data_IF_260511151453
#
_entry.id   IF_260511151453
#
_cell.length_a   1.000
_cell.length_b   1.000
_cell.length_c   1.000
_cell.angle_alpha   90.00
_cell.angle_beta   90.00
_cell.angle_gamma   90.00
#
_symmetry.space_group_name_H-M   'P 1'
#
loop_
_entity.id
_entity.type
_entity.pdbx_description
1 polymer ?
#
# COMPACT_ATOMS: atom_id res chain seq x y z
N UNK A 1 -35.24 -21.86 -7.19
CA UNK A 1 -34.71 -21.01 -8.02
C UNK A 1 -34.04 -20.18 -7.89
N UNK A 2 -32.94 -20.25 -7.60
CA UNK A 2 -31.27 -19.32 -7.29
C UNK A 2 -30.96 -17.86 -8.33
N UNK A 3 -31.55 -16.93 -7.67
CA UNK A 3 -31.47 -15.45 -8.55
C UNK A 3 -30.21 -15.23 -8.85
N UNK A 4 -29.42 -15.50 -10.41
CA UNK A 4 -28.34 -15.34 -10.68
C UNK A 4 -27.74 -13.48 -10.53
N UNK A 5 -27.41 -13.74 -9.64
CA UNK A 5 -26.68 -11.45 -9.75
C UNK A 5 -25.85 -11.39 -10.54
N UNK A 6 -26.15 -10.58 -11.30
CA UNK A 6 -25.67 -9.97 -13.00
C UNK A 6 -23.84 -9.90 -12.30
N UNK A 7 -23.13 -10.46 -13.12
CA UNK A 7 -21.84 -10.09 -13.35
C UNK A 7 -21.64 -8.71 -14.22
N UNK A 8 -21.63 -7.89 -13.17
CA UNK A 8 -20.90 -6.41 -12.93
C UNK A 8 -19.72 -6.45 -14.00
N UNK A 9 -18.94 -6.95 -15.41
CA UNK A 9 -18.11 -6.18 -15.52
C UNK A 9 -17.66 -4.89 -15.45
N UNK A 10 -16.57 -4.33 -14.46
CA UNK A 10 -16.54 -2.77 -14.40
C UNK A 10 -15.52 -2.69 -15.61
N UNK A 11 -16.49 -2.13 -16.57
CA UNK A 11 -15.79 -1.71 -17.89
C UNK A 11 -16.29 -0.32 -17.74
N UNK A 12 -15.79 0.45 -16.95
CA UNK A 12 -15.63 2.29 -16.81
C UNK A 12 -14.48 2.47 -17.43
N UNK A 13 -14.34 2.82 -18.47
CA UNK A 13 -13.12 4.08 -19.11
C UNK A 13 -13.42 5.07 -18.06
N UNK A 14 -12.82 5.03 -17.21
CA UNK A 14 -13.05 6.28 -16.28
C UNK A 14 -12.01 7.44 -16.74
N UNK A 15 -12.13 8.28 -17.16
CA UNK A 15 -11.38 9.58 -17.32
C UNK A 15 -11.04 10.39 -15.99
N UNK A 16 -9.47 9.72 -15.66
CA UNK A 16 -9.21 10.32 -14.31
C UNK A 16 -8.33 9.03 -13.97
N UNK A 17 -8.45 7.97 -14.36
CA UNK A 17 -7.68 6.70 -13.70
C UNK A 17 -6.15 6.97 -13.78
N UNK A 18 -5.53 6.45 -13.00
CA UNK A 18 -3.82 6.55 -12.78
C UNK A 18 -3.59 5.47 -13.28
N UNK A 19 -4.47 3.80 -12.80
CA UNK A 19 -3.81 2.41 -13.17
C UNK A 19 -5.34 2.04 -14.09
N UNK A 20 -5.11 1.00 -14.78
CA UNK A 20 -6.21 0.28 -14.97
C UNK A 20 -5.31 -1.45 -15.22
N UNK A 21 -6.01 -2.26 -14.75
CA UNK A 21 -5.80 -3.64 -14.54
C UNK A 21 -6.56 -4.68 -15.07
N UNK A 22 -6.28 -5.25 -16.40
CA UNK A 22 -6.91 -6.60 -17.22
C UNK A 22 -6.30 -7.94 -17.59
N UNK A 23 -7.04 -8.55 -16.81
CA UNK A 23 -7.07 -9.83 -16.42
C UNK A 23 -5.45 -10.56 -15.83
N UNK A 24 -4.94 -9.66 -15.04
CA UNK A 24 -3.96 -9.74 -14.76
C UNK A 24 -3.61 -11.33 -13.85
N UNK A 25 -2.84 -12.19 -14.61
CA UNK A 25 -2.45 -13.55 -13.85
C UNK A 25 -1.11 -13.37 -13.64
N UNK A 26 -0.53 -13.87 -12.19
CA UNK A 26 0.71 -14.31 -12.17
C UNK A 26 0.68 -15.79 -11.72
N UNK A 27 1.58 -16.59 -12.22
CA UNK A 27 1.94 -17.88 -11.64
C UNK A 27 3.42 -18.10 -11.50
N UNK A 28 4.14 -18.79 -10.49
CA UNK A 28 5.03 -19.87 -10.38
C UNK A 28 5.15 -20.92 -10.51
N UNK A 29 5.79 -20.89 -11.41
CA UNK A 29 5.95 -22.86 -11.79
C UNK A 29 4.40 -22.80 -12.41
N UNK A 30 4.31 -24.15 -11.76
CA UNK A 30 2.51 -24.17 -12.42
C UNK A 30 1.75 -24.33 -10.86
N UNK A 31 1.80 -23.02 -10.31
CA UNK A 31 1.29 -22.29 -8.78
C UNK A 31 0.28 -21.51 -9.62
N UNK A 32 -0.97 -20.83 -9.66
CA UNK A 32 -1.11 -19.76 -10.41
C UNK A 32 -1.29 -18.47 -8.75
N UNK A 33 -1.18 -17.67 -8.57
CA UNK A 33 -1.17 -16.62 -7.11
C UNK A 33 -2.11 -16.03 -7.35
N UNK A 34 -2.27 -15.09 -8.76
CA UNK A 34 -3.23 -14.37 -8.62
C UNK A 34 -3.80 -14.89 -10.22
N UNK A 35 -5.22 -14.78 -10.53
CA UNK A 35 -5.95 -15.27 -11.74
C UNK A 35 -6.75 -13.85 -12.12
N UNK A 36 -6.92 -13.88 -13.50
CA UNK A 36 -8.09 -12.76 -13.85
C UNK A 36 -8.35 -11.71 -13.32
N UNK A 37 -7.08 -11.05 -12.71
CA UNK A 37 -8.17 -9.89 -11.92
C UNK A 37 -8.10 -8.55 -12.65
N UNK A 38 -9.45 -7.68 -12.71
CA UNK A 38 -9.20 -6.76 -13.53
C UNK A 38 -9.99 -5.39 -12.65
N UNK A 39 -9.14 -4.62 -12.43
CA UNK A 39 -9.57 -3.21 -11.69
C UNK A 39 -9.36 -2.02 -12.29
N UNK A 40 -9.55 -0.81 -11.74
CA UNK A 40 -9.25 0.56 -11.80
C UNK A 40 -8.54 1.33 -10.76
N UNK A 41 -7.99 2.08 -10.94
CA UNK A 41 -7.64 3.09 -9.26
C UNK A 41 -8.07 4.59 -10.03
N UNK A 42 -8.47 5.45 -9.60
CA UNK A 42 -8.62 6.82 -10.00
C UNK A 42 -7.15 7.17 -9.58
N UNK A 43 -7.38 8.68 -9.94
CA UNK A 43 -6.27 9.17 -9.28
C UNK A 43 -6.39 10.21 -7.60
N UNK A 44 -5.72 10.07 -7.01
CA UNK A 44 -5.63 10.46 -5.66
C UNK A 44 -6.27 9.81 -4.79
N UNK A 45 -6.93 8.41 -5.05
CA UNK A 45 -7.63 7.53 -4.23
C UNK A 45 -6.70 6.56 -3.39
N UNK A 46 -7.54 5.95 -2.05
CA UNK A 46 -6.73 5.28 -1.24
C UNK A 46 -7.40 3.71 -1.96
N UNK A 47 -6.69 2.49 -1.83
CA UNK A 47 -6.87 0.97 -2.76
C UNK A 47 -6.07 0.37 -1.54
N UNK A 48 -7.06 -0.32 -0.41
CA UNK A 48 -6.29 -0.93 0.27
C UNK A 48 -6.48 -2.25 0.26
N UNK A 49 -5.58 -3.33 0.14
CA UNK A 49 -5.67 -4.47 0.18
C UNK A 49 -5.46 -5.52 0.83
N UNK A 50 -6.49 -5.92 1.33
CA UNK A 50 -6.65 -6.75 1.87
C UNK A 50 -6.94 -8.37 1.64
N UNK A 51 -6.99 -9.73 2.67
CA UNK A 51 -6.70 -11.12 2.30
C UNK A 51 -5.65 -12.11 3.15
N UNK A 52 -6.15 -13.02 3.28
CA UNK A 52 -5.38 -14.04 4.15
C UNK A 52 -4.22 -14.00 3.33
N UNK A 53 -2.85 -14.62 4.67
CA UNK A 53 -1.64 -14.81 3.90
C UNK A 53 -1.50 -15.40 2.90
N UNK A 54 -0.62 -15.67 2.05
CA UNK A 54 -0.28 -16.32 1.02
C UNK A 54 -1.35 -15.82 -0.31
N UNK A 55 -2.28 -14.87 0.10
CA UNK A 55 -3.65 -14.14 -1.15
C UNK A 55 -2.89 -13.87 -2.28
N UNK A 56 -1.43 -13.14 -2.34
CA UNK A 56 -0.49 -12.74 -2.83
C UNK A 56 -0.44 -11.28 -3.16
N UNK A 57 -1.14 -10.67 -2.34
CA UNK A 57 -0.85 -9.09 -1.69
C UNK A 57 0.40 -8.99 -2.00
N UNK A 58 1.23 -9.15 -2.02
CA UNK A 58 2.85 -8.35 -2.03
C UNK A 58 3.19 -8.88 -3.56
N UNK A 59 2.49 -10.15 -4.15
CA UNK A 59 2.58 -10.42 -5.83
C UNK A 59 1.90 -9.53 -6.75
N UNK A 60 0.78 -9.08 -5.95
CA UNK A 60 0.00 -7.65 -6.66
C UNK A 60 0.74 -6.98 -6.74
N UNK A 61 1.06 -6.14 -5.54
CA UNK A 61 2.22 -5.12 -5.79
C UNK A 61 3.26 -4.91 -6.68
N UNK A 62 4.12 -6.16 -6.70
CA UNK A 62 5.29 -6.62 -6.98
C UNK A 62 5.11 -6.38 -8.93
N UNK A 63 4.06 -7.29 -8.94
CA UNK A 63 3.31 -6.85 -10.83
C UNK A 63 3.31 -5.57 -10.84
N UNK A 64 2.86 -4.94 -10.41
CA UNK A 64 1.96 -3.18 -10.31
C UNK A 64 3.30 -2.74 -10.84
N UNK A 65 4.47 -2.50 -10.16
CA UNK A 65 5.68 -2.24 -10.67
C UNK A 65 6.74 -2.68 -11.37
N UNK A 66 6.38 -4.19 -12.20
CA UNK A 66 7.23 -4.77 -13.29
C UNK A 66 7.88 -5.32 -12.39
N UNK A 67 8.15 -5.92 -10.99
CA UNK A 67 9.33 -6.46 -10.54
C UNK A 67 9.45 -8.10 -10.87
N UNK A 68 8.00 -8.15 -11.26
CA UNK A 68 8.23 -9.78 -11.65
C UNK A 68 6.98 -10.02 -13.19
N UNK A 69 7.46 -10.97 -13.69
CA UNK A 69 6.53 -11.63 -15.18
C UNK A 69 5.18 -11.68 -14.84
N UNK A 70 4.11 -11.40 -15.61
CA UNK A 70 2.73 -11.52 -15.59
C UNK A 70 1.96 -11.90 -16.82
N UNK A 71 1.18 -12.14 -16.76
CA UNK A 71 -0.19 -12.34 -18.04
C UNK A 71 -0.89 -11.21 -17.64
N UNK A 72 -1.88 -10.81 -18.93
CA UNK A 72 -2.77 -9.44 -18.99
C UNK A 72 -2.04 -8.57 -19.00
N UNK A 73 -2.84 -7.35 -18.69
CA UNK A 73 -2.35 -5.89 -18.57
C UNK A 73 -2.33 -5.42 -17.67
N UNK A 74 -1.48 -4.62 -17.47
CA UNK A 74 -1.26 -3.36 -16.23
C UNK A 74 -1.23 -1.71 -17.02
N UNK A 75 -1.63 -1.31 -17.17
CA UNK A 75 -1.60 0.30 -17.61
C UNK A 75 -1.91 1.37 -16.30
N UNK A 76 -0.43 2.11 -16.76
CA UNK A 76 -0.24 3.29 -15.32
C UNK A 76 -0.85 4.61 -16.51
N UNK A 77 -1.20 6.00 -16.03
CA UNK A 77 -1.08 7.48 -16.22
C UNK A 77 0.27 7.54 -17.02
N UNK A 78 0.56 7.72 -18.34
CA UNK A 78 1.50 8.56 -18.74
C UNK A 78 2.20 8.85 -17.80
N UNK A 79 4.00 9.15 -17.58
CA UNK A 79 4.39 9.60 -17.01
C UNK A 79 4.43 9.64 -14.74
N UNK A 80 3.68 8.16 -14.95
CA UNK A 80 3.48 8.15 -13.11
C UNK A 80 4.69 7.51 -12.74
N UNK A 81 4.99 7.99 -11.49
CA UNK A 81 6.35 8.38 -10.51
C UNK A 81 5.98 7.48 -9.44
N UNK A 82 6.30 6.32 -9.08
CA UNK A 82 6.22 5.60 -8.02
C UNK A 82 7.50 5.94 -7.13
N UNK A 83 6.75 5.22 -5.72
CA UNK A 83 7.53 5.55 -4.34
C UNK A 83 6.60 3.89 -3.87
N UNK A 84 7.61 2.97 -3.86
CA UNK A 84 7.71 1.78 -2.78
C UNK A 84 7.71 1.52 -1.48
N UNK A 85 7.28 1.20 -0.33
CA UNK A 85 8.22 0.59 0.87
C UNK A 85 7.14 -1.19 0.93
N UNK A 86 8.42 -1.82 0.87
CA UNK A 86 8.09 -3.27 0.74
C UNK A 86 7.89 -3.35 2.58
N UNK A 87 7.20 -4.50 2.57
CA UNK A 87 6.86 -5.06 3.95
C UNK A 87 8.32 -5.53 5.00
N UNK A 88 9.23 -5.72 4.09
CA UNK A 88 10.64 -6.24 4.43
C UNK A 88 11.27 -5.59 3.76
N UNK A 89 12.63 -4.79 4.21
CA UNK A 89 13.56 -4.62 3.34
C UNK A 89 14.91 -5.24 3.84
N UNK A 90 15.58 -6.54 3.31
CA UNK A 90 16.94 -7.24 3.22
C UNK A 90 18.15 -6.39 3.90
N UNK A 91 17.96 -5.67 4.42
CA UNK A 91 18.88 -4.82 5.09
C UNK A 91 19.25 -5.75 6.58
N UNK A 92 20.87 -6.23 6.34
CA UNK A 92 20.94 -6.78 7.68
C UNK A 92 20.94 -5.04 8.63
N UNK A 93 21.06 -5.10 9.66
CA UNK A 93 20.51 -4.40 10.89
C UNK A 93 21.98 -3.56 11.53
N UNK A 94 22.52 -4.62 11.23
CA UNK A 94 23.91 -4.72 11.79
C UNK A 94 24.86 -4.05 10.66
N UNK A 95 24.77 -3.34 9.43
CA UNK A 95 25.69 -2.48 8.44
C UNK A 95 25.64 -1.41 9.17
N UNK A 96 26.58 -0.63 8.96
CA UNK A 96 27.19 0.75 9.81
C UNK A 96 26.62 1.55 8.71
N UNK A 97 25.19 1.56 8.52
CA UNK A 97 24.74 2.81 7.25
C UNK A 97 23.52 3.18 8.23
N UNK A 98 23.66 4.63 8.16
CA UNK A 98 22.99 5.76 8.53
C UNK A 98 21.89 5.86 8.24
N UNK A 99 20.60 6.59 8.25
CA UNK A 99 19.40 7.29 7.73
C UNK A 99 20.05 7.85 6.81
N UNK A 100 20.95 9.10 7.22
CA UNK A 100 20.88 10.18 6.10
C UNK A 100 22.29 9.51 5.05
N UNK A 101 22.99 8.43 5.10
CA UNK A 101 23.55 7.19 3.90
C UNK A 101 22.05 6.87 2.82
N UNK A 102 21.21 6.30 3.60
CA UNK A 102 20.05 5.82 2.57
C UNK A 102 19.28 6.95 1.71
N UNK A 103 19.08 8.09 2.55
CA UNK A 103 18.84 9.21 1.82
C UNK A 103 19.39 9.87 1.09
N UNK A 104 20.82 9.51 0.52
CA UNK A 104 21.44 9.81 0.11
C UNK A 104 21.56 9.31 -1.05
N UNK A 105 21.31 8.27 -1.06
CA UNK A 105 21.77 6.96 -1.64
C UNK A 105 20.16 7.09 -2.75
N UNK A 106 19.19 7.82 -2.52
CA UNK A 106 18.32 7.35 -3.16
C UNK A 106 18.22 9.00 -4.16
N UNK A 107 18.67 10.13 -3.17
CA UNK A 107 18.95 11.22 -3.66
C UNK A 107 19.50 11.20 -4.76
N UNK A 108 20.58 10.33 -5.11
CA UNK A 108 21.55 10.13 -6.29
C UNK A 108 21.03 9.90 -7.31
N UNK A 109 20.24 8.41 -6.64
CA UNK A 109 19.52 7.54 -7.81
C UNK A 109 18.58 8.15 -8.64
N UNK A 110 17.71 8.97 -7.87
CA UNK A 110 16.32 9.71 -8.37
C UNK A 110 17.00 11.00 -9.42
N UNK A 111 18.13 11.87 -9.21
CA UNK A 111 18.55 12.87 -9.17
C UNK A 111 18.06 13.71 -9.06
N UNK A 112 17.38 13.48 -7.52
CA UNK A 112 16.92 14.77 -6.93
C UNK A 112 17.05 15.49 -6.25
N UNK A 113 16.70 16.93 -5.78
CA UNK A 113 17.61 17.96 -4.79
C UNK A 113 17.50 17.40 -3.74
N UNK A 114 18.48 18.03 -2.77
CA UNK A 114 18.66 17.58 -1.46
C UNK A 114 17.73 18.28 -0.29
N UNK A 115 16.89 19.17 -0.70
CA UNK A 115 15.49 19.85 -0.36
C UNK A 115 14.95 19.00 -0.44
N UNK A 116 14.64 18.26 -1.54
CA UNK A 116 13.12 16.89 -1.33
C UNK A 116 13.60 16.24 -0.32
N UNK A 117 14.73 15.45 0.33
CA UNK A 117 14.69 14.80 1.64
C UNK A 117 14.22 15.53 2.69
N UNK A 118 15.17 16.89 2.89
CA UNK A 118 14.36 17.83 4.03
C UNK A 118 12.32 17.78 4.23
N UNK A 119 12.10 17.84 2.92
CA UNK A 119 10.85 17.78 2.85
C UNK A 119 9.87 16.41 3.13
N UNK A 120 10.03 15.44 2.55
CA UNK A 120 9.92 14.08 3.02
C UNK A 120 10.38 13.68 4.24
N UNK A 121 11.25 14.52 4.95
CA UNK A 121 10.73 14.19 6.31
C UNK A 121 9.89 14.58 7.20
N UNK A 122 9.80 15.82 6.71
CA UNK A 122 8.86 16.54 7.34
C UNK A 122 7.30 16.20 7.08
N UNK A 123 7.29 15.90 6.21
CA UNK A 123 5.50 14.97 5.64
C UNK A 123 5.52 13.55 6.63
N UNK A 124 6.69 12.72 7.43
CA UNK A 124 6.38 11.87 7.56
C UNK A 124 6.72 12.12 9.43
N UNK A 125 6.59 13.22 9.82
CA UNK A 125 7.37 13.46 11.13
C UNK A 125 8.66 13.08 11.57
N UNK A 126 9.30 13.12 10.88
CA UNK A 126 11.01 12.13 11.48
C UNK A 126 11.99 13.78 11.55
N UNK A 127 12.70 13.51 12.89
CA UNK A 127 13.18 15.26 12.97
C UNK A 127 14.73 14.21 11.95
N UNK A 128 15.38 15.24 11.42
CA UNK A 128 16.55 15.13 10.99
C UNK A 128 17.84 14.52 11.87
N UNK A 129 17.72 14.71 13.49
CA UNK A 129 18.43 14.28 14.48
C UNK A 129 18.92 12.89 14.07
N UNK A 130 17.55 11.90 14.24
CA UNK A 130 17.74 10.67 14.14
C UNK A 130 18.04 10.19 12.82
N UNK A 131 18.78 11.10 11.65
CA UNK A 131 19.34 10.50 10.95
C UNK A 131 20.81 10.45 10.84
N UNK A 132 21.13 10.67 11.79
CA UNK A 132 23.13 10.46 11.91
C UNK A 132 23.03 8.74 12.38
N UNK A 133 22.26 8.47 12.93
CA UNK A 133 22.31 7.13 13.73
C UNK A 133 22.01 6.22 13.09
N UNK A 134 22.91 4.89 12.83
CA UNK A 134 22.87 3.76 12.21
C UNK A 134 20.90 2.87 12.29
N UNK A 135 21.21 2.49 11.24
CA UNK A 135 19.26 2.33 11.07
C UNK A 135 19.11 1.45 11.99
N UNK A 136 19.93 0.20 12.24
CA UNK A 136 19.75 -0.47 13.31
C UNK A 136 19.11 -0.81 15.12
N UNK A 137 19.68 0.88 15.35
CA UNK A 137 19.64 1.81 16.27
C UNK A 137 18.13 2.39 16.53
N UNK A 138 17.66 2.64 15.47
CA UNK A 138 16.20 2.96 14.98
C UNK A 138 14.64 2.47 15.56
N UNK A 139 13.98 3.48 16.34
CA UNK A 139 12.59 2.55 17.08
C UNK A 139 12.55 1.65 15.57
N UNK A 140 11.45 1.20 15.49
CA UNK A 140 10.47 0.11 14.23
C UNK A 140 9.48 1.74 13.32
N UNK A 141 9.24 2.37 14.87
CA UNK A 141 8.69 3.71 14.30
C UNK A 141 9.45 4.42 13.57
N UNK A 142 10.91 4.97 13.76
CA UNK A 142 11.62 5.54 12.92
C UNK A 142 12.03 5.20 12.04
N UNK A 143 12.23 3.87 11.85
CA UNK A 143 12.60 3.37 10.63
C UNK A 143 11.86 2.93 9.34
N UNK A 144 10.50 2.93 9.62
CA UNK A 144 9.46 2.74 8.93
C UNK A 144 8.76 4.20 8.43
N UNK A 145 8.90 5.30 9.37
CA UNK A 145 8.11 6.20 9.07
C UNK A 145 9.93 7.25 7.79
N UNK A 146 10.96 6.85 7.89
CA UNK A 146 12.79 6.52 7.40
C UNK A 146 12.47 5.65 5.82
N UNK A 147 11.96 4.83 5.93
CA UNK A 147 11.30 4.42 4.31
C UNK A 147 9.83 4.87 3.82
N UNK A 148 9.48 5.40 4.24
CA UNK A 148 8.20 5.87 3.41
C UNK A 148 8.94 7.80 3.33
N UNK A 149 9.62 8.53 3.95
CA UNK A 149 10.46 8.91 3.01
C UNK A 149 11.47 9.21 1.90
N UNK A 150 12.07 8.01 2.48
CA UNK A 150 13.00 7.30 1.13
C UNK A 150 11.93 7.47 0.17
N UNK A 151 10.68 6.47 0.48
CA UNK A 151 9.63 6.44 -1.28
C UNK A 151 9.14 7.85 -1.36
N UNK A 152 9.35 9.05 -0.79
CA UNK A 152 8.40 10.10 -1.36
C UNK A 152 9.93 11.18 -1.97
N UNK A 153 10.93 10.52 -2.25
CA UNK A 153 12.10 11.50 -2.46
C UNK A 153 12.10 10.95 -4.07
N UNK A 154 11.65 12.10 -4.92
CA UNK A 154 11.28 11.80 -6.42
C UNK A 154 10.11 12.42 -6.85
N UNK A 155 9.08 13.04 -5.59
CA UNK A 155 7.80 13.41 -5.88
C UNK A 155 6.97 12.22 -6.31
N UNK A 156 7.11 10.93 -5.74
CA UNK A 156 5.98 10.05 -6.53
C UNK A 156 4.39 10.48 -6.49
N UNK A 157 3.82 10.06 -7.65
CA UNK A 157 2.14 10.52 -8.07
C UNK A 157 2.12 9.46 -7.63
N UNK A 158 2.03 8.31 -7.11
CA UNK A 158 1.51 6.76 -6.27
C UNK A 158 2.59 6.34 -5.60
N UNK A 159 1.93 5.86 -4.42
CA UNK A 159 3.02 5.62 -3.16
C UNK A 159 1.80 3.99 -2.58
N UNK A 160 3.11 3.14 -3.24
CA UNK A 160 2.57 1.28 -2.55
C UNK A 160 3.85 1.11 -1.33
N UNK A 161 2.17 0.59 -0.21
CA UNK A 161 2.73 0.61 1.26
C UNK A 161 2.35 -0.80 1.39
N UNK A 162 3.68 -2.03 1.40
CA UNK A 162 3.41 -2.78 2.08
C UNK A 162 3.28 -3.40 3.19
N UNK A 163 2.75 -3.47 4.51
CA UNK A 163 2.63 -3.78 5.53
C UNK A 163 3.37 -2.69 5.87
N UNK A 164 3.10 -1.42 6.20
CA UNK A 164 4.12 -0.18 6.37
C UNK A 164 4.13 0.01 8.31
N UNK A 165 2.88 -0.62 8.93
CA UNK A 165 2.86 -0.64 10.21
C UNK A 165 3.65 -2.12 10.88
N UNK A 166 4.12 -2.96 10.14
CA UNK A 166 4.39 -4.14 10.49
C UNK A 166 5.29 -3.98 12.31
N UNK A 167 5.39 -4.71 13.05
CA UNK A 167 6.29 -4.89 13.79
C UNK A 167 6.46 -2.90 14.51
N UNK A 168 5.94 -2.13 14.28
CA UNK A 168 6.08 -0.60 15.02
C UNK A 168 5.01 -0.68 16.20
N UNK A 169 5.39 -0.16 17.24
CA UNK A 169 4.58 -0.01 18.28
C UNK A 169 2.94 0.68 18.12
N UNK A 170 2.29 0.90 19.02
CA UNK A 170 0.87 1.13 19.18
C UNK A 170 0.93 2.76 18.07
N UNK A 171 1.84 3.62 19.16
CA UNK A 171 2.20 5.11 19.17
C UNK A 171 2.51 5.49 17.61
N UNK A 172 3.53 4.61 17.15
CA UNK A 172 4.50 4.63 15.94
C UNK A 172 3.36 4.57 14.85
N UNK A 173 2.85 3.52 14.66
CA UNK A 173 1.65 2.74 14.25
C UNK A 173 0.93 4.26 13.81
N UNK A 174 0.02 4.88 14.57
CA UNK A 174 -0.79 6.02 14.61
C UNK A 174 -0.42 6.78 14.38
N UNK A 175 1.01 7.55 14.09
CA UNK A 175 2.17 8.77 13.61
C UNK A 175 2.17 8.56 12.26
N UNK A 176 1.98 6.95 11.96
CA UNK A 176 2.41 6.20 10.37
C UNK A 176 1.15 6.85 9.68
N UNK A 177 0.13 6.34 10.05
CA UNK A 177 -0.81 6.04 9.34
C UNK A 177 -1.26 7.36 9.15
N UNK A 178 -1.56 8.87 10.01
CA UNK A 178 -1.84 9.99 9.76
C UNK A 178 -1.09 10.48 8.80
N UNK A 179 0.51 10.59 8.85
CA UNK A 179 1.24 10.81 7.86
C UNK A 179 0.57 10.26 6.63
N UNK A 180 0.26 9.35 6.38
CA UNK A 180 -0.08 8.56 4.93
C UNK A 180 -1.45 9.02 4.85
N UNK A 181 -2.34 9.30 5.71
CA UNK A 181 -3.29 10.11 5.66
C UNK A 181 -3.77 11.58 4.96
N UNK A 182 -2.24 12.47 5.42
CA UNK A 182 -2.22 14.29 4.79
C UNK A 182 -2.03 13.51 3.68
N UNK A 183 -0.52 12.42 3.18
CA UNK A 183 0.03 12.71 1.87
C UNK A 183 -1.63 12.00 0.83
N UNK A 184 -2.14 11.54 0.87
CA UNK A 184 -3.30 11.24 0.51
C UNK A 184 -4.72 12.19 0.27
N UNK A 185 -4.82 13.00 1.55
CA UNK A 185 -5.80 14.08 1.43
C UNK A 185 -5.81 14.99 1.26
N UNK A 186 -4.30 15.54 1.35
CA UNK A 186 -3.49 16.68 1.74
C UNK A 186 -2.98 17.19 0.19
N UNK A 187 -2.53 16.03 -0.40
CA UNK A 187 -1.72 16.09 -1.25
C UNK A 187 -2.05 15.81 -2.43
N UNK A 188 -2.98 14.76 -2.83
CA UNK A 188 -3.47 14.15 -3.70
C UNK A 188 -2.65 12.93 -4.04
N UNK A 189 -1.75 12.52 -3.59
CA UNK A 189 -1.09 11.23 -3.61
C UNK A 189 -2.04 9.99 -3.49
N UNK A 190 -2.13 8.81 -4.56
CA UNK A 190 -2.48 8.27 -4.74
C UNK A 190 -2.01 7.02 -3.86
N UNK A 191 -2.78 6.16 -3.16
CA UNK A 191 -2.16 5.57 -2.39
C UNK A 191 -2.70 4.10 -2.58
N UNK A 192 -1.74 2.59 -2.30
CA UNK A 192 -1.87 1.48 -2.31
C UNK A 192 -1.26 0.99 -1.13
N UNK A 193 -2.42 0.53 0.25
CA UNK A 193 -1.82 -0.14 1.23
C UNK A 193 -2.87 -1.16 1.24
N UNK A 194 -1.57 -2.32 1.68
CA UNK A 194 -1.89 -3.31 2.46
C UNK A 194 -1.87 -3.46 3.46
N UNK A 195 -2.60 -3.66 4.26
CA UNK A 195 -2.68 -3.41 5.92
C UNK A 195 -3.78 -5.13 6.75
N UNK A 196 -3.54 -5.11 7.83
CA UNK A 196 -4.00 -6.46 8.31
C UNK A 196 -5.09 -5.62 9.16
N UNK A 197 -4.84 -4.46 9.56
CA UNK A 197 -6.00 -3.22 10.38
C UNK A 197 -6.83 -3.26 10.00
N UNK A 198 -7.94 -3.54 9.74
CA UNK A 198 -9.01 -3.43 9.57
C UNK A 198 -9.58 -2.09 9.70
N UNK A 199 -9.46 -1.34 10.89
CA UNK A 199 -10.00 0.27 11.44
C UNK A 199 -9.12 1.05 10.75
N UNK A 200 -8.03 0.97 10.00
CA UNK A 200 -7.27 1.50 9.27
C UNK A 200 -7.82 1.58 7.85
N UNK A 201 -7.66 0.73 7.25
CA UNK A 201 -8.63 0.06 5.78
C UNK A 201 -9.97 0.87 6.24
N UNK A 202 -10.97 0.46 7.21
CA UNK A 202 -12.15 1.24 6.95
C UNK A 202 -12.02 2.63 7.11
N UNK A 203 -11.07 3.13 7.74
CA UNK A 203 -11.05 4.68 7.67
C UNK A 203 -10.62 5.82 7.02
N UNK A 204 -9.54 5.10 6.03
CA UNK A 204 -8.57 5.91 5.28
C UNK A 204 -8.55 5.43 4.02
N UNK A 205 -9.43 4.17 3.72
CA UNK A 205 -9.44 3.71 1.76
C UNK A 205 -10.76 4.07 1.26
N UNK A 206 -10.52 4.55 0.08
CA UNK A 206 -11.85 5.03 -0.54
C UNK A 206 -12.46 3.89 -1.56
N UNK A 207 -11.60 2.61 -1.50
CA UNK A 207 -11.93 1.52 -1.89
C UNK A 207 -10.85 0.46 -1.10
N UNK A 208 -11.84 -0.67 -1.20
CA UNK A 208 -10.75 -2.31 -1.08
C UNK A 208 -11.09 -3.38 -1.80
N UNK A 209 -9.44 -3.40 -2.23
CA UNK A 209 -9.58 -4.85 -2.82
C UNK A 209 -9.34 -5.73 -2.05
N UNK A 210 -10.23 -6.98 -1.70
CA UNK A 210 -10.12 -8.20 -1.02
C UNK A 210 -9.75 -9.10 -2.03
N UNK A 211 -8.06 -10.00 -2.14
CA UNK A 211 -7.82 -10.61 -2.33
C UNK A 211 -8.08 -11.88 -1.71
N UNK A 212 -8.87 -13.15 -2.55
CA UNK A 212 -9.06 -14.84 -1.77
C UNK A 212 -9.04 -15.57 -2.99
N UNK A 213 -8.60 -16.62 -2.49
CA UNK A 213 -7.99 -18.05 -3.88
C UNK A 213 -9.29 -17.98 -4.94
N UNK A 214 -10.42 -17.64 -4.14
CA UNK A 214 -11.45 -18.29 -5.39
C UNK A 214 -11.91 -16.92 -5.90
N UNK A 215 -12.12 -15.86 -5.74
CA UNK A 215 -13.03 -14.84 -6.11
C UNK A 215 -12.22 -13.51 -5.07
N UNK A 216 -11.28 -12.78 -6.45
CA UNK A 216 -11.45 -11.28 -5.75
C UNK A 216 -12.39 -10.39 -5.96
N UNK A 217 -12.71 -9.63 -4.79
CA UNK A 217 -13.84 -8.42 -4.63
C UNK A 217 -13.39 -6.99 -4.61
N UNK A 218 -13.31 -5.93 -5.10
CA UNK A 218 -13.55 -4.64 -4.91
C UNK A 218 -14.86 -3.63 -4.77
N UNK A 219 -14.39 -3.33 -3.80
CA UNK A 219 -15.90 -2.03 -3.54
C UNK A 219 -15.44 -1.13 -2.18
N UNK A 220 -16.45 -0.17 -2.12
CA UNK A 220 -16.18 1.00 -0.74
C UNK A 220 -16.01 -0.29 0.59
N UNK A 221 -15.07 0.23 1.34
CA UNK A 221 -14.88 -0.54 2.38
C UNK A 221 -16.30 -0.92 3.34
N UNK A 222 -17.32 -0.32 3.00
CA UNK A 222 -18.36 -0.59 3.76
C UNK A 222 -19.12 -1.68 3.40
N UNK A 223 -18.60 -1.88 2.08
CA UNK A 223 -19.49 -2.93 0.98
C UNK A 223 -18.64 -4.10 1.15
N UNK A 224 -17.39 -4.16 1.38
CA UNK A 224 -16.30 -5.61 1.11
C UNK A 224 -16.11 -5.60 3.00
N UNK A 225 -16.18 -4.71 3.91
CA UNK A 225 -15.30 -5.18 5.06
C UNK A 225 -17.11 -5.39 6.31
N UNK A 226 -17.68 -6.29 4.92
CA UNK A 226 -19.09 -6.62 6.58
C UNK A 226 -18.32 -8.17 6.91
N UNK A 227 -18.75 -8.62 8.36
CA UNK A 227 -18.47 -9.44 8.78
C UNK A 227 -18.86 -10.98 8.43
N UNK A 228 -19.58 -10.99 7.22
CA UNK A 228 -19.80 -12.45 6.32
C UNK A 228 -19.03 -12.78 4.96
N UNK A 229 -18.94 -11.44 4.77
CA UNK A 229 -17.45 -11.86 3.11
C UNK A 229 -16.20 -11.80 4.02
N UNK A 230 -16.09 -10.83 5.36
CA UNK A 230 -14.58 -11.32 6.21
C UNK A 230 -14.74 -12.71 6.40
N UNK A 231 -15.57 -13.21 6.94
CA UNK A 231 -15.69 -14.72 7.47
C UNK A 231 -15.53 -15.73 6.43
N UNK A 232 -16.29 -15.39 5.22
CA UNK A 232 -15.61 -15.91 4.01
C UNK A 232 -14.56 -16.10 3.46
N UNK A 233 -14.04 -15.25 3.48
CA UNK A 233 -12.21 -14.47 2.92
C UNK A 233 -11.79 -15.39 3.97
N UNK A 234 -11.79 -14.85 5.20
CA UNK A 234 -10.65 -15.46 6.08
C UNK A 234 -11.24 -17.22 6.31
N UNK A 235 -12.18 -17.39 6.01
CA UNK A 235 -12.70 -18.85 6.87
C UNK A 235 -12.60 -19.52 8.62
N UNK A 236 -12.91 -18.20 9.03
CA UNK A 236 -13.15 -17.90 10.42
C UNK A 236 -14.21 -16.83 10.64
N UNK A 237 -14.89 -16.79 11.52
CA UNK A 237 -16.07 -15.76 12.09
C UNK A 237 -14.83 -14.69 12.01
N UNK A 238 -14.89 -13.54 11.96
CA UNK A 238 -14.49 -12.13 12.28
C UNK A 238 -15.45 -11.46 12.90
N UNK A 239 -15.55 -10.87 14.16
CA UNK A 239 -15.87 -9.60 14.50
C UNK A 239 -14.94 -8.87 14.73
N UNK A 240 -15.77 -7.93 13.69
CA UNK A 240 -14.77 -6.46 13.70
C UNK A 240 -15.93 -5.48 14.08
N UNK A 241 -14.81 -4.78 15.24
CA UNK A 241 -15.65 -3.47 16.04
C UNK A 241 -15.46 -2.73 15.36
N UNK A 242 -16.38 -1.43 15.05
CA UNK A 242 -15.50 0.08 14.41
C UNK A 242 -15.98 1.03 15.82
N UNK A 243 -15.02 0.83 16.13
CA UNK A 243 -14.93 2.22 17.28
C UNK A 243 -15.28 3.65 16.48
N UNK A 244 -16.08 3.78 16.19
CA UNK A 244 -16.74 5.47 15.74
C UNK A 244 -16.07 6.11 17.28
N UNK A 245 -14.80 7.05 16.89
CA UNK A 245 -14.36 8.16 17.54
C UNK A 245 -15.79 9.17 17.32
N UNK A 246 -16.60 9.25 17.38
CA UNK A 246 -17.59 10.29 18.31
C UNK A 246 -17.43 10.58 19.29
N UNK A 247 -16.70 11.35 19.46
CA UNK A 247 -16.45 12.03 21.18
C UNK A 247 -15.74 13.28 21.27
N UNK A 248 -15.95 14.35 21.03
CA UNK A 248 -15.86 15.36 22.04
C UNK A 248 -14.72 16.54 20.96
#
# INVERSE_FOLDING_TARGET
MPTEVPERRITGQYAGSVLEVDRLTVSFDDTVILADLSFSVARGASLAVIGPNGSGKTVLFRALIGAIPYAGTIRWAPGTRFGYVPQKLDIERDLPISGRDLLRAKLTISHAAKEEALDALKRVDLREEVLVQPIGSMSGGQFQRLLVAFALIGKPDVLLLDEPAAGVDAPGQQALSEAIRRLQQDEGVTTFLISHDLSVVYHYASSVLCLARERSSLGPPQVVLTPERLSEIYGTPISFHLHDDHGR
#
